data_IF_863629547941
#
_entry.id   IF_863629547941
#
_cell.length_a   1.000
_cell.length_b   1.000
_cell.length_c   1.000
_cell.angle_alpha   90.00
_cell.angle_beta   90.00
_cell.angle_gamma   90.00
#
_symmetry.space_group_name_H-M   'P 1'
#
loop_
_entity.id
_entity.type
_entity.pdbx_description
1 polymer ?
#
# COMPACT_ATOMS: atom_id res chain seq x y z
N UNK A 1 20.30 -8.05 31.60
CA UNK A 1 20.16 -8.41 30.11
C UNK A 1 19.71 -7.34 29.08
N UNK A 2 20.63 -5.85 28.52
CA UNK A 2 19.64 -5.08 28.78
C UNK A 2 19.41 -4.76 27.03
N UNK A 3 18.37 -4.58 26.49
CA UNK A 3 18.14 -4.46 25.09
C UNK A 3 19.02 -3.16 24.64
N UNK A 4 19.58 -3.50 23.31
CA UNK A 4 20.64 -2.64 23.12
C UNK A 4 19.58 -1.62 22.38
N UNK A 5 20.06 -0.76 21.81
CA UNK A 5 19.13 0.42 20.56
C UNK A 5 18.69 0.24 19.21
N UNK A 6 20.18 -0.95 18.87
CA UNK A 6 19.27 -1.54 18.07
C UNK A 6 18.45 -2.70 17.81
N UNK A 7 18.27 -3.22 19.13
CA UNK A 7 16.89 -4.24 19.53
C UNK A 7 15.65 -3.36 19.49
N UNK A 8 15.70 -2.34 19.63
CA UNK A 8 14.52 -1.32 19.92
C UNK A 8 14.36 -0.60 19.00
N UNK A 9 15.17 -0.30 17.96
CA UNK A 9 14.77 0.21 16.39
C UNK A 9 14.21 -1.20 15.82
N UNK A 10 14.91 -2.50 15.47
CA UNK A 10 14.06 -3.60 15.32
C UNK A 10 12.65 -3.70 15.72
N UNK A 11 12.96 -3.68 16.72
CA UNK A 11 10.92 -3.83 17.41
C UNK A 11 10.27 -3.06 17.11
N UNK A 12 10.92 -1.29 16.26
CA UNK A 12 10.06 -0.52 15.58
C UNK A 12 9.62 -0.08 14.38
N UNK A 13 10.35 -1.38 13.65
CA UNK A 13 10.36 -1.43 12.26
C UNK A 13 8.84 -2.29 12.21
N UNK A 14 7.82 -1.57 12.08
CA UNK A 14 6.75 -2.68 11.75
C UNK A 14 6.60 -2.75 10.11
N UNK A 15 6.57 -4.10 9.46
CA UNK A 15 6.27 -3.81 8.34
C UNK A 15 5.33 -3.34 7.71
N UNK A 16 5.21 -2.60 7.00
CA UNK A 16 4.13 -2.14 5.77
C UNK A 16 3.16 -2.75 5.66
N UNK A 17 2.07 -2.63 6.11
CA UNK A 17 0.85 -3.76 5.80
C UNK A 17 -0.03 -2.05 5.11
N UNK A 18 0.12 -2.78 3.76
CA UNK A 18 -0.21 -2.00 2.62
C UNK A 18 -1.77 -1.69 2.68
N UNK A 19 -2.53 -2.79 3.35
CA UNK A 19 -3.88 -2.78 2.71
C UNK A 19 -4.79 -1.72 4.32
N UNK A 20 -4.04 -1.86 5.49
CA UNK A 20 -4.35 -0.66 6.19
C UNK A 20 -3.99 0.29 5.63
N UNK A 21 -3.03 0.45 5.89
CA UNK A 21 -2.73 1.92 4.83
C UNK A 21 -3.53 2.54 3.76
N UNK A 22 -4.20 1.83 3.12
CA UNK A 22 -4.68 1.91 2.12
C UNK A 22 -6.16 2.18 2.70
N UNK A 23 -6.95 1.42 3.88
CA UNK A 23 -7.98 2.03 4.44
C UNK A 23 -7.29 3.10 5.28
N UNK A 24 -6.65 3.55 5.64
CA UNK A 24 -6.50 5.17 6.39
C UNK A 24 -6.31 5.87 5.25
N UNK A 25 -6.03 5.97 3.94
CA UNK A 25 -6.42 7.06 3.16
C UNK A 25 -8.03 7.63 2.82
N UNK A 26 -7.58 8.72 2.58
CA UNK A 26 -8.95 9.88 1.81
C UNK A 26 -9.57 8.70 1.41
N UNK A 27 -10.52 9.24 0.85
CA UNK A 27 -11.58 8.95 -0.22
C UNK A 27 -11.01 9.13 -1.36
N UNK A 28 -11.01 10.69 -1.67
CA UNK A 28 -9.97 11.24 -3.15
C UNK A 28 -8.97 10.22 -3.41
N UNK A 29 -7.59 9.82 -2.44
CA UNK A 29 -6.51 9.29 -2.43
C UNK A 29 -7.05 7.69 -3.00
N UNK A 30 -7.99 7.40 -2.67
CA UNK A 30 -8.54 5.95 -2.61
C UNK A 30 -8.94 5.91 -4.01
N UNK A 31 -9.91 6.51 -4.86
CA UNK A 31 -10.35 6.89 -5.90
C UNK A 31 -8.80 7.54 -6.93
N UNK A 32 -8.23 7.90 -6.61
CA UNK A 32 -6.96 8.28 -7.63
C UNK A 32 -6.48 6.80 -7.60
N UNK A 33 -5.86 6.21 -6.73
CA UNK A 33 -5.34 4.79 -6.85
C UNK A 33 -6.48 4.01 -7.97
N UNK A 34 -7.49 4.06 -7.66
CA UNK A 34 -8.50 3.08 -8.23
C UNK A 34 -8.17 3.59 -10.07
N UNK A 35 -8.62 4.84 -9.89
CA UNK A 35 -8.68 5.29 -11.73
C UNK A 35 -7.22 5.21 -12.10
N UNK A 36 -5.83 5.07 -11.48
CA UNK A 36 -4.74 4.99 -11.77
C UNK A 36 -4.45 3.41 -12.27
N UNK A 37 -5.06 2.73 -11.55
CA UNK A 37 -5.01 0.83 -11.57
C UNK A 37 -5.49 0.62 -12.44
N UNK A 38 -7.05 0.72 -12.84
CA UNK A 38 -7.96 0.62 -13.68
C UNK A 38 -8.11 1.30 -15.29
N UNK A 39 -7.62 2.37 -15.25
CA UNK A 39 -7.79 3.30 -16.39
C UNK A 39 -6.41 3.49 -16.96
N UNK A 40 -5.47 4.27 -16.29
CA UNK A 40 -4.10 4.51 -17.07
C UNK A 40 -3.28 3.71 -16.77
N UNK A 41 -3.05 2.72 -16.24
CA UNK A 41 -2.12 1.74 -16.05
C UNK A 41 -1.31 1.57 -15.37
N UNK A 42 -0.28 0.45 -15.41
CA UNK A 42 0.15 -0.37 -14.16
C UNK A 42 1.17 0.14 -14.04
N UNK A 43 1.84 0.86 -14.54
CA UNK A 43 3.34 2.09 -13.99
C UNK A 43 2.86 3.24 -13.46
N UNK A 44 1.83 3.89 -14.34
CA UNK A 44 1.14 4.98 -13.23
C UNK A 44 0.60 4.23 -11.94
N UNK A 45 -0.31 3.57 -11.82
CA UNK A 45 -0.40 3.19 -9.99
C UNK A 45 0.89 2.53 -9.51
N UNK A 46 2.37 1.85 -10.09
CA UNK A 46 3.09 1.80 -9.09
C UNK A 46 4.19 2.84 -8.72
N UNK A 47 4.12 4.12 -9.73
CA UNK A 47 4.60 5.11 -9.25
C UNK A 47 4.05 5.66 -7.99
N UNK A 48 2.08 5.79 -8.59
CA UNK A 48 1.43 6.54 -7.06
C UNK A 48 1.87 5.78 -6.01
N UNK A 49 2.07 4.42 -5.55
CA UNK A 49 2.11 3.47 -4.75
C UNK A 49 3.39 3.83 -3.83
N UNK A 50 4.42 4.29 -5.07
CA UNK A 50 5.70 4.36 -4.65
C UNK A 50 5.81 6.01 -3.75
N UNK A 51 5.06 6.97 -4.53
CA UNK A 51 4.95 8.02 -4.10
C UNK A 51 4.41 8.39 -2.91
N UNK A 52 3.30 7.52 -2.55
CA UNK A 52 2.71 6.86 -0.87
C UNK A 52 3.06 6.53 -0.08
N UNK A 53 3.49 5.48 -0.68
CA UNK A 53 4.73 4.18 0.16
C UNK A 53 6.06 4.25 -0.25
N UNK A 54 6.71 4.75 -0.09
CA UNK A 54 8.44 4.63 -0.88
C UNK A 54 8.69 3.29 -0.07
N UNK A 55 8.50 2.48 0.71
CA UNK A 55 9.07 1.51 1.41
C UNK A 55 8.24 0.40 0.91
N UNK A 56 7.31 0.51 0.09
CA UNK A 56 6.29 -0.61 -0.49
C UNK A 56 7.10 -1.59 -1.68
N UNK A 57 6.97 -2.71 -1.41
CA UNK A 57 7.93 -3.59 -2.55
C UNK A 57 6.45 -3.59 -3.58
N UNK A 58 7.49 -4.50 -4.65
CA UNK A 58 6.63 -5.03 -5.71
C UNK A 58 5.89 -5.93 -5.08
N UNK A 59 5.61 -7.02 -4.20
CA UNK A 59 4.77 -7.39 -3.35
C UNK A 59 3.83 -7.21 -2.85
N UNK A 60 3.65 -5.64 -2.42
CA UNK A 60 2.96 -5.19 -1.48
C UNK A 60 1.86 -4.79 -2.79
N UNK A 61 2.44 -3.61 -3.78
CA UNK A 61 1.78 -3.14 -4.94
C UNK A 61 0.81 -4.56 -5.56
N UNK A 62 1.77 -5.45 -5.97
CA UNK A 62 0.78 -7.06 -6.25
C UNK A 62 -0.65 -7.26 -5.44
N UNK A 63 0.00 -7.22 -3.89
CA UNK A 63 -1.34 -7.28 -3.12
C UNK A 63 -2.65 -6.24 -3.42
N UNK A 64 -1.79 -5.48 -2.98
CA UNK A 64 -2.61 -4.16 -3.30
C UNK A 64 -3.79 -4.22 -4.79
N UNK A 65 -3.39 -4.05 -5.26
CA UNK A 65 -3.89 -4.32 -7.38
C UNK A 65 -4.55 -5.74 -6.98
N UNK A 66 -4.46 -6.48 -6.31
CA UNK A 66 -5.70 -7.95 -6.22
C UNK A 66 -6.62 -7.46 -5.71
N UNK A 67 -6.53 -6.50 -4.46
CA UNK A 67 -7.18 -6.35 -3.54
C UNK A 67 -8.08 -4.99 -3.92
N UNK A 68 -7.87 -4.12 -4.91
CA UNK A 68 -8.41 -3.41 -5.67
C UNK A 68 -9.79 -3.74 -6.62
N UNK A 69 -9.37 -5.15 -7.61
CA UNK A 69 -10.01 -6.29 -8.19
C UNK A 69 -10.94 -6.90 -7.16
N UNK A 70 -10.99 -6.75 -6.01
CA UNK A 70 -12.03 -7.42 -5.30
C UNK A 70 -12.81 -6.81 -4.31
N UNK A 71 -12.33 -5.65 -4.37
CA UNK A 71 -13.20 -4.42 -3.93
C UNK A 71 -14.26 -3.86 -5.25
N UNK A 72 -13.69 -4.08 -6.29
CA UNK A 72 -14.50 -3.76 -7.28
C UNK A 72 -15.72 -4.67 -7.48
N UNK A 73 -15.54 -5.95 -7.56
CA UNK A 73 -16.34 -7.06 -7.73
C UNK A 73 -16.95 -7.52 -6.87
N UNK A 74 -16.71 -6.51 -5.36
CA UNK A 74 -17.61 -7.13 -4.32
C UNK A 74 -18.30 -5.72 -3.98
N UNK A 75 -18.55 -4.97 -4.33
CA UNK A 75 -19.46 -3.84 -4.61
C UNK A 75 -20.74 -4.27 -5.45
N UNK A 76 -21.35 -5.27 -5.35
CA UNK A 76 -22.66 -5.18 -5.74
C UNK A 76 -23.76 -5.28 -4.75
#
# INVERSE_FOLDING_TARGET
MYATIRDLLKSAEQPLNIIEEYAALSPKRKVLLCDHYFVEGRETYENTVRLLWPEATKKDMKKLGNFLVLLKNTSH
#
